data_IF_933098549594
#
_entry.id   IF_933098549594
#
_cell.length_a   1.000
_cell.length_b   1.000
_cell.length_c   1.000
_cell.angle_alpha   90.00
_cell.angle_beta   90.00
_cell.angle_gamma   90.00
#
_symmetry.space_group_name_H-M   'P 1'
#
loop_
_entity.id
_entity.type
_entity.pdbx_description
1 polymer ?
#
# COMPACT_ATOMS: atom_id res chain seq x y z
N UNK A 1 25.86 -13.82 -25.79
CA UNK A 1 25.24 -12.80 -26.23
C UNK A 1 23.52 -13.20 -26.49
N UNK A 2 22.71 -13.20 -25.45
CA UNK A 2 21.46 -13.50 -25.59
C UNK A 2 21.05 -12.42 -25.42
N UNK A 3 20.39 -12.02 -26.32
CA UNK A 3 19.54 -10.36 -26.04
C UNK A 3 18.25 -10.42 -25.13
N UNK A 4 18.38 -9.50 -24.18
CA UNK A 4 17.33 -9.20 -23.27
C UNK A 4 16.28 -9.29 -23.46
N UNK A 5 15.32 -9.65 -23.92
CA UNK A 5 13.98 -8.95 -24.65
C UNK A 5 13.13 -8.24 -24.09
N UNK A 6 13.54 -7.04 -23.49
CA UNK A 6 13.41 -6.18 -22.96
C UNK A 6 11.23 -5.71 -22.90
N UNK A 7 10.80 -5.92 -24.44
CA UNK A 7 9.55 -5.73 -24.30
C UNK A 7 8.69 -6.85 -23.66
N UNK A 8 8.70 -8.18 -23.80
CA UNK A 8 8.61 -9.21 -23.28
C UNK A 8 8.26 -9.22 -21.83
N UNK A 9 9.41 -9.04 -21.15
CA UNK A 9 9.76 -8.75 -19.48
C UNK A 9 8.92 -7.18 -18.71
N UNK A 10 8.33 -6.24 -19.92
CA UNK A 10 7.60 -5.27 -19.94
C UNK A 10 6.03 -5.45 -19.89
N UNK A 11 5.55 -6.03 -20.86
CA UNK A 11 4.49 -6.33 -21.49
C UNK A 11 3.57 -7.43 -20.12
N UNK A 12 4.07 -8.55 -19.81
CA UNK A 12 3.45 -8.97 -19.20
C UNK A 12 3.22 -8.58 -17.67
N UNK A 13 4.32 -8.09 -16.76
CA UNK A 13 3.46 -7.17 -15.45
C UNK A 13 2.54 -5.57 -16.26
N UNK A 14 2.54 -5.00 -17.20
CA UNK A 14 1.64 -4.12 -17.78
C UNK A 14 0.16 -4.70 -17.33
N UNK A 15 0.06 -5.57 -18.52
CA UNK A 15 -1.22 -6.67 -18.89
C UNK A 15 -1.95 -7.09 -17.70
N UNK A 16 -0.82 -7.29 -16.74
CA UNK A 16 -1.03 -7.88 -15.06
C UNK A 16 -1.84 -7.09 -14.41
N UNK A 17 -1.10 -5.76 -14.29
CA UNK A 17 -1.61 -5.01 -13.70
C UNK A 17 -3.05 -4.35 -14.12
N UNK A 18 -3.21 -4.33 -15.22
CA UNK A 18 -4.69 -4.04 -16.07
C UNK A 18 -5.83 -4.53 -15.66
N UNK A 19 -4.98 -6.33 -15.50
CA UNK A 19 -6.02 -6.99 -14.68
C UNK A 19 -6.17 -7.29 -13.28
N UNK A 20 -5.64 -6.86 -12.76
CA UNK A 20 -5.66 -6.52 -11.34
C UNK A 20 -6.92 -5.41 -11.22
N UNK A 21 -6.17 -4.19 -11.68
CA UNK A 21 -7.52 -3.11 -11.63
C UNK A 21 -8.55 -3.71 -11.91
N UNK A 22 -8.69 -4.27 -13.59
CA UNK A 22 -10.09 -4.60 -13.52
C UNK A 22 -11.02 -5.45 -12.71
N UNK A 23 -10.37 -6.38 -12.40
CA UNK A 23 -11.10 -7.02 -11.06
C UNK A 23 -11.81 -6.72 -10.16
N UNK A 24 -11.45 -5.63 -9.72
CA UNK A 24 -11.68 -4.35 -8.73
C UNK A 24 -13.05 -3.64 -9.45
N UNK A 25 -12.35 -3.67 -10.76
CA UNK A 25 -13.76 -3.00 -11.26
C UNK A 25 -15.30 -3.59 -11.66
N UNK A 26 -15.01 -5.10 -11.79
CA UNK A 26 -16.05 -5.77 -11.81
C UNK A 26 -17.06 -5.99 -10.60
N UNK A 27 -15.76 -6.14 -9.40
CA UNK A 27 -16.61 -6.16 -7.85
C UNK A 27 -18.03 -4.97 -7.79
N UNK A 28 -17.51 -3.76 -8.29
CA UNK A 28 -17.97 -2.76 -8.13
C UNK A 28 -19.15 -2.02 -9.27
N UNK A 29 -18.84 -2.72 -10.61
CA UNK A 29 -19.91 -2.80 -11.76
C UNK A 29 -21.12 -3.80 -10.83
N UNK A 30 -20.59 -4.90 -10.18
CA UNK A 30 -21.83 -5.99 -9.71
C UNK A 30 -22.57 -5.30 -9.01
N UNK A 31 -21.92 -4.50 -7.91
CA UNK A 31 -22.31 -4.21 -6.55
C UNK A 31 -23.45 -2.43 -7.01
N UNK A 32 -23.17 -1.89 -8.19
CA UNK A 32 -23.57 -0.78 -8.95
C UNK A 32 -24.87 -1.29 -10.15
N UNK A 33 -24.97 -3.01 -9.78
CA UNK A 33 -26.25 -3.82 -10.27
C UNK A 33 -26.08 -3.35 -11.88
N UNK A 34 -24.77 -3.14 -12.56
CA UNK A 34 -24.19 -2.95 -13.92
C UNK A 34 -23.28 -4.09 -14.26
N UNK A 35 -23.99 -5.43 -15.02
CA UNK A 35 -24.25 -6.65 -15.03
C UNK A 35 -23.22 -6.69 -16.32
N UNK A 36 -24.36 -6.02 -17.03
CA UNK A 36 -23.87 -6.07 -18.85
C UNK A 36 -22.07 -5.58 -18.59
N UNK A 37 -21.62 -4.27 -17.85
CA UNK A 37 -20.45 -3.77 -17.85
C UNK A 37 -19.58 -4.89 -17.14
N UNK A 38 -19.83 -5.55 -15.66
CA UNK A 38 -19.29 -6.69 -15.09
C UNK A 38 -19.05 -7.63 -15.95
N UNK A 39 -19.97 -8.54 -17.02
CA UNK A 39 -19.38 -9.16 -17.29
C UNK A 39 -18.42 -9.01 -18.89
N UNK A 40 -18.32 -7.56 -19.61
CA UNK A 40 -17.55 -7.00 -20.41
C UNK A 40 -15.96 -7.01 -19.65
N UNK A 41 -16.10 -6.73 -18.75
CA UNK A 41 -14.79 -6.90 -17.90
C UNK A 41 -14.33 -8.20 -17.64
N UNK A 42 -15.18 -8.98 -17.01
CA UNK A 42 -14.93 -10.39 -16.83
C UNK A 42 -14.51 -11.07 -18.04
N UNK A 43 -15.11 -10.83 -19.22
CA UNK A 43 -14.39 -11.64 -20.38
C UNK A 43 -13.25 -10.85 -20.91
N UNK A 44 -12.66 -9.55 -21.01
CA UNK A 44 -11.62 -9.08 -21.50
C UNK A 44 -10.80 -9.69 -20.41
N UNK A 45 -10.99 -10.01 -18.78
CA UNK A 45 -9.61 -10.28 -18.10
C UNK A 45 -9.60 -11.92 -18.35
N UNK A 46 -10.58 -12.56 -18.58
CA UNK A 46 -10.43 -14.06 -18.94
C UNK A 46 -9.61 -14.65 -20.17
N UNK A 47 -9.63 -13.48 -20.93
CA UNK A 47 -9.03 -13.39 -22.33
C UNK A 47 -7.84 -12.68 -22.38
N UNK A 48 -7.42 -11.78 -21.58
CA UNK A 48 -5.79 -11.55 -21.07
C UNK A 48 -5.24 -12.72 -20.22
N UNK A 49 -6.01 -13.42 -19.48
CA UNK A 49 -5.07 -14.02 -18.57
C UNK A 49 -4.81 -15.71 -19.78
N UNK A 50 -6.42 -16.15 -20.40
CA UNK A 50 -5.34 -17.14 -21.29
C UNK A 50 -4.26 -16.54 -22.17
N UNK A 51 -4.28 -15.40 -22.16
CA UNK A 51 -3.15 -14.83 -23.22
C UNK A 51 -1.69 -15.19 -22.82
N UNK A 52 -1.64 -14.28 -21.27
CA UNK A 52 -0.49 -14.72 -19.88
C UNK A 52 -0.01 -16.39 -20.21
N UNK A 53 -1.10 -17.21 -19.80
CA UNK A 53 -1.18 -19.01 -20.23
C UNK A 53 -0.57 -19.46 -20.69
N UNK A 54 -0.71 -18.66 -22.00
CA UNK A 54 -0.47 -19.56 -23.28
C UNK A 54 1.23 -19.45 -23.43
N UNK A 55 1.95 -17.85 -22.82
CA UNK A 55 3.19 -17.67 -23.00
C UNK A 55 3.70 -18.86 -22.01
N UNK A 56 3.03 -18.82 -21.05
CA UNK A 56 4.02 -19.97 -19.74
C UNK A 56 4.14 -21.10 -20.21
N UNK A 57 3.22 -21.97 -20.76
CA UNK A 57 2.64 -23.18 -21.19
C UNK A 57 3.44 -23.81 -22.90
N UNK A 58 3.44 -22.38 -23.51
CA UNK A 58 4.29 -23.03 -24.91
C UNK A 58 5.36 -22.76 -25.60
N UNK A 59 6.12 -22.06 -24.41
CA UNK A 59 7.32 -21.58 -24.20
C UNK A 59 7.65 -20.65 -26.08
N UNK A 60 6.83 -19.88 -26.73
CA UNK A 60 6.46 -19.30 -28.14
C UNK A 60 6.09 -17.71 -27.49
N UNK A 61 6.94 -17.18 -27.57
CA UNK A 61 6.81 -15.48 -27.48
C UNK A 61 5.34 -14.85 -27.99
N UNK A 62 5.03 -14.22 -27.04
CA UNK A 62 3.75 -13.13 -27.76
C UNK A 62 4.00 -12.60 -29.20
N UNK A 63 3.37 -12.22 -30.16
CA UNK A 63 3.49 -11.27 -30.82
C UNK A 63 3.33 -9.90 -30.40
N UNK A 64 3.60 -9.03 -30.96
CA UNK A 64 3.84 -7.74 -30.50
C UNK A 64 1.90 -6.97 -30.68
N UNK A 65 1.43 -7.41 -31.70
CA UNK A 65 0.25 -7.04 -32.40
C UNK A 65 -1.08 -7.76 -31.34
N UNK A 66 -0.65 -9.02 -30.61
CA UNK A 66 -1.72 -9.70 -29.67
C UNK A 66 -1.83 -9.52 -28.74
N UNK A 67 -0.27 -8.66 -28.29
CA UNK A 67 -0.09 -7.66 -26.42
C UNK A 67 -0.94 -6.75 -26.97
N UNK A 68 -0.23 -5.87 -27.46
CA UNK A 68 -0.99 -4.46 -28.09
C UNK A 68 -2.56 -4.49 -28.13
N UNK A 69 -3.26 -5.31 -28.57
CA UNK A 69 -4.78 -5.57 -28.90
C UNK A 69 -5.18 -5.63 -27.54
N UNK A 70 -4.75 -6.74 -26.61
CA UNK A 70 -4.92 -7.28 -25.35
C UNK A 70 -4.52 -5.33 -24.57
N UNK A 71 -4.18 -4.95 -24.09
CA UNK A 71 -3.54 -3.86 -23.65
C UNK A 71 -4.35 -2.84 -23.81
N UNK A 72 -4.96 -2.87 -25.51
CA UNK A 72 -5.81 -1.56 -25.75
C UNK A 72 -7.36 -1.37 -25.09
N UNK A 73 -7.71 -3.24 -25.35
CA UNK A 73 -9.23 -3.17 -25.41
C UNK A 73 -9.00 -3.05 -23.98
N UNK A 74 -8.58 -3.64 -22.49
CA UNK A 74 -8.36 -3.45 -21.33
C UNK A 74 -8.56 -2.24 -21.54
N UNK A 75 -7.29 -1.22 -21.88
CA UNK A 75 -7.52 -0.11 -21.65
C UNK A 75 -8.18 0.81 -21.42
N UNK A 76 -9.42 0.62 -22.94
CA UNK A 76 -10.95 1.67 -22.99
C UNK A 76 -11.58 0.72 -21.97
N UNK A 77 -11.67 -0.54 -21.09
CA UNK A 77 -12.78 -0.86 -20.51
C UNK A 77 -12.39 -0.05 -19.24
N UNK A 78 -11.22 0.18 -19.15
CA UNK A 78 -10.48 0.80 -17.91
C UNK A 78 -10.94 2.46 -17.67
N UNK A 79 -10.77 2.86 -18.55
CA UNK A 79 -11.59 4.65 -19.60
C UNK A 79 -12.98 4.45 -18.81
N UNK A 80 -13.41 3.41 -19.27
CA UNK A 80 -14.95 3.58 -19.17
C UNK A 80 -15.20 3.65 -17.87
N UNK A 81 -14.78 2.31 -17.03
CA UNK A 81 -15.10 2.45 -15.45
C UNK A 81 -14.51 3.73 -14.92
N UNK A 82 -13.78 4.40 -15.03
CA UNK A 82 -13.47 5.76 -14.75
C UNK A 82 -14.66 6.85 -15.28
N UNK A 83 -14.79 6.56 -16.18
CA UNK A 83 -15.99 7.54 -16.49
C UNK A 83 -17.46 7.25 -15.83
N UNK A 84 -17.64 5.95 -15.55
CA UNK A 84 -18.48 5.52 -14.33
C UNK A 84 -18.14 5.86 -12.80
N UNK A 85 -17.45 6.54 -12.80
CA UNK A 85 -16.54 6.77 -11.30
C UNK A 85 -16.06 5.74 -10.66
N UNK A 86 -16.16 4.30 -11.11
CA UNK A 86 -15.53 3.14 -10.51
C UNK A 86 -14.01 3.53 -10.14
N UNK A 87 -13.78 3.92 -9.39
CA UNK A 87 -12.49 4.80 -8.73
C UNK A 87 -12.05 3.88 -6.82
N UNK A 88 -11.07 4.25 -6.95
CA UNK A 88 -10.92 4.06 -5.44
C UNK A 88 -11.14 4.51 -4.27
N UNK A 89 -12.20 5.79 -4.73
CA UNK A 89 -13.19 6.82 -3.61
C UNK A 89 -14.07 5.43 -3.56
N UNK A 90 -15.32 5.01 -4.99
CA UNK A 90 -16.32 4.43 -4.96
C UNK A 90 -16.33 3.22 -4.15
N UNK A 91 -15.05 2.30 -4.52
CA UNK A 91 -14.23 1.21 -3.65
C UNK A 91 -14.11 1.21 -1.84
N UNK A 92 -13.84 2.49 -1.46
CA UNK A 92 -13.72 3.24 -0.18
C UNK A 92 -15.22 3.18 -0.06
N UNK A 93 -16.09 3.71 -0.45
CA UNK A 93 -17.33 4.28 -0.30
C UNK A 93 -18.18 2.75 -0.01
N UNK A 94 -18.32 2.27 -1.07
CA UNK A 94 -18.76 0.79 -0.41
C UNK A 94 -18.09 -0.10 0.30
N UNK A 95 -16.85 -0.20 0.78
CA UNK A 95 -16.33 -0.90 1.40
C UNK A 95 -16.82 -0.57 3.17
N UNK A 96 -17.12 0.59 3.25
CA UNK A 96 -17.37 1.80 4.45
C UNK A 96 -18.82 1.07 4.10
N UNK A 97 -19.62 1.07 3.60
CA UNK A 97 -21.08 0.74 3.85
C UNK A 97 -21.02 -0.79 4.54
N UNK A 98 -20.12 -1.34 3.99
CA UNK A 98 -19.66 -2.81 4.19
C UNK A 98 -19.49 -3.26 5.96
N UNK A 99 -18.53 -2.56 5.85
CA UNK A 99 -17.07 -2.38 7.19
C UNK A 99 -18.04 -1.80 8.13
N UNK A 100 -19.02 -2.40 9.33
CA UNK A 100 -19.17 -1.29 10.45
C UNK A 100 -18.56 -0.53 10.67
N UNK A 101 -17.09 -1.02 10.99
CA UNK A 101 -16.18 -0.35 12.18
C UNK A 101 -15.46 0.34 11.61
N UNK A 102 -14.95 0.60 10.28
CA UNK A 102 -14.60 1.79 9.76
C UNK A 102 -15.63 2.86 9.23
N UNK A 103 -15.70 3.82 10.92
CA UNK A 103 -16.75 4.54 11.04
C UNK A 103 -15.42 5.64 11.59
N UNK A 104 -16.30 6.72 12.30
CA UNK A 104 -15.42 8.15 12.66
C UNK A 104 -15.22 7.98 14.45
N UNK A 105 -16.36 6.61 14.26
CA UNK A 105 -16.47 6.43 16.07
C UNK A 105 -15.19 5.97 16.56
N UNK A 106 -15.10 5.16 15.57
CA UNK A 106 -13.40 4.17 15.58
C UNK A 106 -12.01 3.83 15.25
N UNK A 107 -12.70 5.21 14.37
CA UNK A 107 -11.09 5.48 12.95
C UNK A 107 -10.70 6.76 13.39
N UNK A 108 -9.66 7.26 14.18
CA UNK A 108 -9.19 8.53 14.24
C UNK A 108 -9.20 9.55 13.04
N UNK A 109 -8.46 9.00 11.98
CA UNK A 109 -8.55 10.12 10.90
C UNK A 109 -9.51 10.13 10.00
N UNK A 110 -10.59 8.96 9.82
CA UNK A 110 -12.37 9.32 9.96
C UNK A 110 -13.01 10.25 10.10
N UNK A 111 -12.83 10.57 11.83
CA UNK A 111 -12.90 11.62 12.70
C UNK A 111 -11.89 13.31 12.35
N UNK A 112 -10.72 12.81 12.06
CA UNK A 112 -10.06 14.41 11.69
C UNK A 112 -10.61 14.48 10.15
N UNK A 113 -10.60 13.85 9.31
CA UNK A 113 -10.98 14.05 8.11
C UNK A 113 -12.72 14.59 7.49
N UNK A 114 -13.62 14.41 9.20
CA UNK A 114 -14.61 15.12 9.20
C UNK A 114 -14.90 16.74 9.89
N UNK A 115 -13.52 17.27 10.41
CA UNK A 115 -12.72 18.24 11.19
C UNK A 115 -12.68 19.20 10.33
N UNK A 116 -13.45 20.49 10.45
CA UNK A 116 -13.46 22.03 9.56
C UNK A 116 -11.61 22.37 9.10
N UNK A 117 -11.48 22.01 9.99
CA UNK A 117 -9.76 22.39 9.87
C UNK A 117 -8.84 21.95 9.42
N UNK A 118 -8.95 20.45 9.58
CA UNK A 118 -8.47 19.56 8.87
C UNK A 118 -9.04 19.01 7.35
N UNK A 119 -9.90 19.88 7.09
CA UNK A 119 -10.39 19.85 5.51
C UNK A 119 -9.69 21.10 4.90
N UNK A 120 -9.66 22.62 5.64
CA UNK A 120 -8.94 23.45 5.29
C UNK A 120 -7.49 23.00 4.86
N UNK A 121 -6.87 22.77 6.12
CA UNK A 121 -5.44 22.46 5.70
C UNK A 121 -5.52 21.59 4.30
N UNK A 122 -5.65 20.48 4.32
CA UNK A 122 -5.43 19.83 2.79
C UNK A 122 -6.08 20.24 1.75
N UNK A 123 -7.43 20.72 1.63
CA UNK A 123 -8.17 20.98 0.63
C UNK A 123 -8.78 22.71 0.67
N UNK A 124 -7.89 23.23 1.38
CA UNK A 124 -8.50 24.85 0.87
C UNK A 124 -6.99 25.32 0.18
N UNK A 125 -7.45 25.76 -1.15
CA UNK A 125 -6.63 26.94 -1.79
C UNK A 125 -6.48 27.73 -1.19
N UNK A 126 -5.00 28.10 -0.98
CA UNK A 126 -4.33 29.89 -0.94
C UNK A 126 -4.89 30.66 0.34
N UNK A 127 -5.08 30.24 1.20
CA UNK A 127 -5.49 30.74 2.53
C UNK A 127 -4.47 31.12 3.77
N UNK A 128 -3.41 30.30 3.96
CA UNK A 128 -2.49 30.38 4.79
C UNK A 128 -1.26 31.09 4.87
N UNK A 129 -1.23 31.71 4.10
CA UNK A 129 -0.17 33.10 3.60
C UNK A 129 1.08 32.53 3.34
N UNK A 130 1.34 31.46 2.64
CA UNK A 130 2.41 30.84 1.95
C UNK A 130 3.37 30.37 3.56
N UNK A 131 2.90 29.85 4.93
CA UNK A 131 3.83 29.42 5.88
C UNK A 131 3.74 27.60 5.62
N UNK A 132 2.71 26.69 4.78
CA UNK A 132 2.82 25.49 4.32
C UNK A 132 3.31 25.33 2.98
N UNK A 133 4.12 24.34 2.64
CA UNK A 133 4.76 23.77 1.35
C UNK A 133 3.68 23.00 0.23
N UNK A 134 3.43 23.69 -0.49
CA UNK A 134 2.41 23.18 -1.32
C UNK A 134 2.29 21.58 -1.65
N UNK A 135 3.17 20.83 -1.42
CA UNK A 135 3.73 19.65 -1.56
C UNK A 135 3.11 19.43 -0.18
N UNK A 136 2.74 19.27 0.76
CA UNK A 136 2.18 18.79 2.12
C UNK A 136 0.53 19.06 2.07
N UNK A 137 0.20 19.39 0.72
CA UNK A 137 -1.47 19.60 0.28
C UNK A 137 -2.09 18.67 -0.37
N UNK A 138 -1.42 16.96 -0.61
CA UNK A 138 -2.09 16.41 -1.00
C UNK A 138 -2.80 15.09 -0.42
N UNK A 139 -4.08 15.34 -0.71
CA UNK A 139 -5.24 14.38 -0.29
C UNK A 139 -4.66 12.58 0.12
N UNK A 140 -4.13 12.89 -0.77
CA UNK A 140 -3.49 11.26 -1.06
C UNK A 140 -2.77 10.70 0.61
N UNK A 141 -2.25 11.67 1.23
CA UNK A 141 -1.73 11.42 2.40
C UNK A 141 -2.89 11.12 3.38
N UNK A 142 -3.92 11.33 3.50
CA UNK A 142 -5.43 10.75 3.75
C UNK A 142 -6.36 10.21 3.48
N UNK A 143 -5.56 9.58 2.44
CA UNK A 143 -6.39 8.38 1.33
C UNK A 143 -6.58 6.86 2.41
N UNK A 144 -7.68 6.81 2.77
CA UNK A 144 -8.34 5.64 4.14
C UNK A 144 -7.42 4.23 3.18
N UNK A 145 -7.20 4.25 2.02
CA UNK A 145 -6.90 3.02 1.86
C UNK A 145 -5.36 3.04 2.51
N UNK A 146 -4.38 3.71 2.46
CA UNK A 146 -3.24 3.72 3.04
C UNK A 146 -3.58 3.69 4.41
N UNK A 147 -4.26 4.02 5.28
CA UNK A 147 -4.81 3.90 6.69
C UNK A 147 -5.26 2.21 6.84
N UNK A 148 -6.09 1.53 6.16
CA UNK A 148 -6.73 0.29 6.13
C UNK A 148 -5.38 -0.55 6.59
N UNK A 149 -4.21 -0.41 6.49
CA UNK A 149 -2.63 -1.36 6.45
C UNK A 149 -2.64 -1.41 8.21
N UNK A 150 -3.18 -0.66 8.53
CA UNK A 150 -3.52 -0.41 10.40
C UNK A 150 -4.91 -1.27 10.85
N UNK A 151 -5.46 -1.66 9.67
CA UNK A 151 -6.49 -2.59 10.25
C UNK A 151 -7.11 -4.18 10.05
N UNK A 152 -5.74 -4.53 9.36
CA UNK A 152 -5.66 -6.02 8.91
C UNK A 152 -6.47 -7.00 9.31
N UNK A 153 -6.39 -6.84 10.81
CA UNK A 153 -6.61 -7.82 11.83
C UNK A 153 -8.14 -7.87 12.28
N UNK A 154 -9.06 -6.75 11.71
CA UNK A 154 -10.44 -6.17 11.70
C UNK A 154 -10.82 -6.95 10.26
N UNK A 155 -10.42 -6.78 9.26
CA UNK A 155 -10.15 -7.26 7.96
C UNK A 155 -9.86 -9.05 7.67
N UNK A 156 -9.45 -9.27 8.01
CA UNK A 156 -9.12 -10.47 8.40
C UNK A 156 -8.87 -10.88 9.91
N UNK A 157 -10.05 -11.22 10.08
CA UNK A 157 -9.77 -12.03 11.85
C UNK A 157 -9.62 -13.17 11.98
N UNK A 158 -9.56 -14.07 11.18
CA UNK A 158 -9.69 -15.43 11.56
C UNK A 158 -7.83 -15.93 11.04
N UNK A 159 -7.41 -14.79 10.10
CA UNK A 159 -5.78 -15.39 9.61
C UNK A 159 -4.91 -14.97 11.05
N UNK A 160 -3.89 -15.94 10.92
CA UNK A 160 -3.02 -15.80 11.89
C UNK A 160 -1.60 -14.84 11.10
N UNK A 161 -1.02 -15.31 10.01
CA UNK A 161 0.11 -14.22 9.53
C UNK A 161 -0.24 -13.73 8.12
N UNK A 162 0.48 -12.82 7.89
CA UNK A 162 -0.14 -12.16 6.25
C UNK A 162 1.57 -11.75 5.52
N UNK A 163 1.85 -12.07 4.48
CA UNK A 163 2.48 -11.01 3.87
C UNK A 163 1.88 -9.94 2.89
N UNK A 164 2.24 -8.76 3.44
CA UNK A 164 1.85 -7.55 3.44
C UNK A 164 2.38 -6.92 2.25
N UNK A 165 1.87 -6.68 0.62
CA UNK A 165 2.64 -5.88 -0.41
C UNK A 165 2.00 -4.75 -0.96
N UNK A 166 2.67 -3.58 -0.74
CA UNK A 166 2.27 -2.63 -1.38
C UNK A 166 1.84 -3.12 -3.34
N UNK A 167 1.22 -1.97 -3.67
CA UNK A 167 0.56 -2.11 -5.36
C UNK A 167 1.48 -1.90 -6.62
N UNK A 168 2.72 -1.37 -6.13
CA UNK A 168 3.87 -1.27 -6.79
C UNK A 168 4.91 -2.48 -6.34
N UNK A 169 4.73 -3.00 -5.82
CA UNK A 169 5.84 -3.97 -5.45
C UNK A 169 5.53 -5.31 -6.70
N UNK A 170 6.51 -5.85 -7.25
CA UNK A 170 7.39 -6.84 -8.27
C UNK A 170 7.87 -7.76 -7.74
N UNK A 171 7.21 -9.17 -7.59
CA UNK A 171 8.10 -10.48 -7.24
C UNK A 171 8.87 -11.04 -8.08
N UNK A 172 9.57 -11.39 -7.88
CA UNK A 172 10.66 -11.98 -8.49
C UNK A 172 11.03 -13.80 -8.19
N UNK A 173 10.55 -14.10 -6.97
CA UNK A 173 10.91 -15.65 -6.42
C UNK A 173 9.79 -15.41 -5.80
N UNK A 174 9.93 -17.02 -5.33
CA UNK A 174 8.52 -17.44 -4.66
C UNK A 174 8.29 -16.77 -3.18
N UNK A 175 7.45 -16.47 -2.77
CA UNK A 175 7.41 -15.82 -1.54
C UNK A 175 6.71 -16.60 -0.21
N UNK A 176 6.37 -18.26 -0.78
CA UNK A 176 6.40 -18.87 0.38
C UNK A 176 7.48 -19.02 1.66
N UNK A 177 8.50 -19.39 1.58
CA UNK A 177 9.44 -18.83 2.55
C UNK A 177 9.35 -17.75 3.43
N UNK A 178 8.65 -16.93 3.48
CA UNK A 178 8.29 -15.78 4.15
C UNK A 178 7.37 -15.77 5.45
N UNK A 179 6.70 -16.97 4.72
CA UNK A 179 5.39 -17.01 5.92
C UNK A 179 6.14 -17.86 6.73
N UNK A 180 7.37 -18.57 6.89
CA UNK A 180 8.08 -19.82 7.85
C UNK A 180 8.68 -18.54 8.43
N UNK A 181 9.12 -17.81 8.15
CA UNK A 181 10.27 -16.85 8.76
C UNK A 181 9.23 -16.63 10.52
N UNK A 182 10.48 -16.79 11.30
CA UNK A 182 9.97 -16.46 12.89
C UNK A 182 10.27 -14.96 13.20
N UNK A 183 9.05 -14.33 13.47
CA UNK A 183 9.29 -13.04 14.28
C UNK A 183 9.81 -12.72 15.70
N UNK A 184 9.98 -14.04 16.38
CA UNK A 184 11.26 -13.98 17.81
C UNK A 184 9.76 -13.29 18.21
N UNK A 185 8.70 -13.50 18.16
CA UNK A 185 7.72 -13.00 19.36
C UNK A 185 7.29 -11.22 18.95
N UNK A 186 8.08 -10.69 17.73
CA UNK A 186 7.42 -9.48 17.40
C UNK A 186 6.41 -9.87 16.30
N UNK A 187 5.84 -8.40 15.50
CA UNK A 187 4.49 -8.44 15.37
C UNK A 187 4.67 -8.37 13.96
N UNK A 188 5.75 -7.49 13.52
CA UNK A 188 5.98 -6.78 12.14
C UNK A 188 7.47 -7.72 11.63
N UNK A 189 7.49 -8.42 10.59
CA UNK A 189 9.25 -8.42 9.94
C UNK A 189 9.21 -7.83 9.05
N UNK A 190 9.92 -6.68 8.81
CA UNK A 190 10.09 -5.65 8.01
C UNK A 190 11.96 -5.53 7.47
N UNK A 191 12.19 -5.43 6.36
CA UNK A 191 13.44 -5.14 6.32
C UNK A 191 13.76 -3.36 6.46
N UNK A 192 14.63 -3.26 7.17
CA UNK A 192 15.27 -2.28 7.84
C UNK A 192 15.69 -0.94 6.32
N UNK A 193 15.23 0.16 6.39
CA UNK A 193 16.04 0.82 5.30
C UNK A 193 17.11 2.14 5.98
N UNK A 194 17.57 2.23 6.86
CA UNK A 194 18.39 2.66 7.40
C UNK A 194 20.10 2.01 7.21
N UNK A 195 20.19 2.81 6.15
CA UNK A 195 21.94 3.05 5.72
C UNK A 195 22.69 4.58 6.53
N UNK A 196 23.89 3.92 6.55
CA UNK A 196 24.40 5.16 7.50
C UNK A 196 23.81 6.85 7.94
N UNK A 197 23.07 7.22 6.81
CA UNK A 197 22.97 8.76 7.82
C UNK A 197 21.27 8.88 6.87
N UNK A 198 20.60 7.82 6.61
CA UNK A 198 19.57 7.65 5.91
C UNK A 198 18.42 7.19 6.90
N UNK A 199 17.03 7.57 7.01
CA UNK A 199 15.75 6.73 6.90
C UNK A 199 16.33 6.39 8.37
N UNK A 200 16.80 6.87 9.38
CA UNK A 200 16.80 6.78 10.71
C UNK A 200 15.50 7.96 11.40
N UNK A 201 14.86 7.47 12.68
CA UNK A 201 13.73 8.07 13.20
C UNK A 201 13.57 9.68 13.04
N UNK A 202 14.99 10.22 13.41
CA UNK A 202 14.79 11.39 13.75
C UNK A 202 14.77 12.13 12.44
N UNK A 203 14.80 11.45 10.85
CA UNK A 203 14.27 11.87 9.97
C UNK A 203 12.65 12.12 9.42
N UNK A 204 11.79 11.57 10.60
CA UNK A 204 10.55 11.18 10.29
C UNK A 204 9.76 11.98 11.72
N UNK A 205 10.42 11.94 12.69
CA UNK A 205 9.79 12.46 14.01
C UNK A 205 10.03 13.66 14.57
N UNK A 206 9.73 14.70 15.09
CA UNK A 206 10.08 15.88 15.39
C UNK A 206 10.58 15.87 17.20
N UNK A 207 12.06 15.56 17.25
CA UNK A 207 12.45 15.71 18.40
C UNK A 207 12.40 16.52 19.31
N UNK A 208 12.02 17.55 18.91
CA UNK A 208 11.80 18.60 19.76
C UNK A 208 10.67 18.65 20.46
N UNK A 209 10.00 17.93 20.12
CA UNK A 209 8.75 17.57 20.58
C UNK A 209 9.02 16.65 22.15
N UNK A 210 8.43 16.99 23.66
CA UNK A 210 8.92 15.95 24.34
C UNK A 210 8.14 14.59 24.46
N UNK A 211 7.38 14.62 24.12
CA UNK A 211 6.87 12.99 23.58
C UNK A 211 7.45 12.14 23.36
N UNK A 212 7.88 12.99 21.93
CA UNK A 212 8.64 12.28 21.26
C UNK A 212 10.12 11.72 21.78
N UNK A 213 11.07 12.28 21.71
CA UNK A 213 11.93 12.25 22.91
C UNK A 213 12.14 11.52 24.08
N UNK A 214 11.10 11.47 24.35
CA UNK A 214 10.93 10.54 25.96
C UNK A 214 10.92 8.94 25.59
N UNK A 215 10.09 8.86 24.27
CA UNK A 215 9.63 7.64 23.90
C UNK A 215 9.97 6.51 22.56
N UNK A 216 11.08 7.24 22.24
CA UNK A 216 11.71 6.84 21.18
C UNK A 216 13.48 7.43 20.49
N UNK A 217 14.20 6.21 20.48
CA UNK A 217 15.36 6.43 20.04
C UNK A 217 15.43 7.38 18.61
N UNK A 218 16.11 7.87 18.76
CA UNK A 218 16.40 9.26 17.48
C UNK A 218 17.49 8.75 16.58
N UNK A 219 18.15 7.45 16.82
CA UNK A 219 18.80 7.24 16.05
C UNK A 219 18.42 5.51 16.04
N UNK A 220 17.18 5.20 16.24
CA UNK A 220 16.21 3.89 15.94
C UNK A 220 16.33 3.98 14.19
N UNK A 221 16.69 2.24 13.52
CA UNK A 221 16.86 1.98 12.69
C UNK A 221 15.24 2.25 11.53
N UNK A 222 14.44 3.20 11.06
CA UNK A 222 13.70 3.02 10.04
C UNK A 222 13.60 1.54 9.17
N UNK A 223 12.60 1.08 8.91
CA UNK A 223 11.90 0.49 7.88
C UNK A 223 11.06 1.26 7.23
N UNK A 224 10.53 0.17 5.97
CA UNK A 224 9.36 1.03 4.97
C UNK A 224 8.20 -0.42 5.01
N UNK A 225 7.04 0.44 4.80
CA UNK A 225 6.12 -0.59 4.09
C UNK A 225 6.38 -0.94 2.78
N UNK A 226 5.89 -1.65 2.32
CA UNK A 226 6.52 -2.20 0.82
C UNK A 226 6.29 -3.97 0.63
N UNK A 227 7.38 -4.40 1.47
CA UNK A 227 6.96 -6.00 1.59
C UNK A 227 7.03 -6.32 3.20
N UNK A 228 6.28 -6.51 4.02
CA UNK A 228 5.70 -6.92 5.58
C UNK A 228 5.37 -8.14 5.61
N UNK A 229 6.08 -9.02 6.77
CA UNK A 229 5.18 -9.62 7.21
C UNK A 229 4.18 -9.87 8.66
N UNK A 230 3.26 -9.54 8.84
CA UNK A 230 2.40 -9.77 10.00
C UNK A 230 2.03 -11.28 10.85
N UNK A 231 2.20 -10.81 11.95
CA UNK A 231 1.68 -11.60 12.78
C UNK A 231 0.59 -11.40 13.31
N UNK A 232 -1.10 -11.72 13.06
CA UNK A 232 -1.93 -11.02 13.04
C UNK A 232 -2.44 -11.94 14.94
N UNK A 233 -1.99 -13.09 15.10
CA UNK A 233 -2.14 -13.46 16.88
C UNK A 233 -1.66 -12.66 17.59
N UNK A 234 -0.55 -12.11 17.36
CA UNK A 234 0.54 -11.22 17.97
C UNK A 234 -0.28 -9.50 18.15
N UNK A 235 -0.91 -9.79 17.16
CA UNK A 235 -0.60 -8.29 16.84
C UNK A 235 -2.57 -8.17 17.71
N UNK A 236 -3.40 -8.65 17.22
CA UNK A 236 -4.14 -8.80 18.40
C UNK A 236 -4.06 -8.87 19.88
N UNK A 237 -3.47 -9.71 20.29
CA UNK A 237 -2.92 -10.02 21.82
C UNK A 237 -2.50 -8.64 22.30
N UNK A 238 -1.54 -7.70 21.94
CA UNK A 238 -0.78 -6.55 21.70
C UNK A 238 -1.32 -5.59 21.70
N UNK A 239 -2.66 -6.02 21.22
CA UNK A 239 -3.45 -4.48 20.67
C UNK A 239 -2.99 -3.41 19.74
N UNK A 240 -2.16 -3.47 18.76
CA UNK A 240 -1.38 -2.85 17.89
C UNK A 240 -2.21 -1.65 17.17
N UNK A 241 -3.16 -2.40 16.74
CA UNK A 241 -4.46 -0.94 16.07
C UNK A 241 -4.68 0.00 17.32
N UNK A 242 -4.86 0.15 18.71
CA UNK A 242 -5.20 0.80 19.79
C UNK A 242 -3.91 1.38 19.47
N UNK A 243 -2.44 1.54 19.76
CA UNK A 243 -1.19 1.57 20.07
C UNK A 243 -1.34 2.66 18.80
N UNK A 244 -1.77 2.57 17.62
CA UNK A 244 -1.67 3.19 16.44
C UNK A 244 -3.02 4.53 16.14
N UNK A 245 -4.31 4.06 16.83
CA UNK A 245 -4.83 4.95 17.68
C UNK A 245 -4.22 6.41 18.07
N UNK A 246 -3.66 5.67 19.49
CA UNK A 246 -3.18 6.81 20.18
C UNK A 246 -2.12 7.53 19.50
N UNK A 247 -1.39 7.41 18.95
CA UNK A 247 -0.42 8.12 17.93
C UNK A 247 -1.66 9.07 17.06
N UNK A 248 -2.22 8.65 16.28
CA UNK A 248 -2.87 9.48 15.73
C UNK A 248 -3.68 10.91 16.35
N UNK A 249 -4.35 10.17 17.51
CA UNK A 249 -5.05 11.33 18.56
C UNK A 249 -3.87 12.67 18.89
N UNK A 250 -2.98 11.86 19.26
CA UNK A 250 -1.86 12.58 19.79
C UNK A 250 -1.25 13.25 18.41
N UNK A 251 -1.41 13.56 17.70
CA UNK A 251 -0.98 14.21 16.15
C UNK A 251 -1.85 14.97 15.54
N UNK A 252 -3.05 15.09 16.25
CA UNK A 252 -4.20 15.89 15.60
C UNK A 252 -3.55 17.58 15.43
N UNK A 253 -2.90 18.03 15.78
CA UNK A 253 -2.09 19.15 15.51
C UNK A 253 -0.92 18.96 15.09
N UNK A 254 -0.49 17.95 14.09
CA UNK A 254 0.92 17.33 13.45
C UNK A 254 2.01 17.67 13.85
N UNK A 255 1.96 18.06 15.41
CA UNK A 255 3.77 18.58 15.99
C UNK A 255 4.33 17.23 16.09
N UNK A 256 4.08 16.35 16.21
CA UNK A 256 4.56 14.96 15.99
C UNK A 256 5.40 14.37 14.68
N UNK A 257 4.33 14.37 13.99
CA UNK A 257 5.33 14.15 12.31
C UNK A 257 3.82 14.68 11.55
N UNK A 258 4.81 14.97 10.36
CA UNK A 258 4.11 16.06 9.30
C UNK A 258 2.77 15.30 8.32
N UNK A 259 3.53 14.46 8.00
CA UNK A 259 2.56 13.42 6.80
C UNK A 259 2.84 12.15 6.75
N UNK A 260 1.97 11.30 5.65
CA UNK A 260 2.49 9.97 5.87
C UNK A 260 2.21 8.88 6.30
N UNK A 261 1.84 8.02 6.16
CA UNK A 261 1.60 6.41 7.19
C UNK A 261 2.87 6.05 7.54
N UNK A 262 4.14 6.25 6.94
CA UNK A 262 5.52 5.51 7.60
C UNK A 262 5.47 6.24 9.04
N UNK A 263 5.50 7.71 9.24
CA UNK A 263 5.80 8.08 10.57
C UNK A 263 4.88 7.12 11.72
N UNK A 264 3.57 7.09 11.97
CA UNK A 264 2.79 6.65 12.37
C UNK A 264 3.18 4.65 12.74
N UNK A 265 3.47 4.43 11.48
CA UNK A 265 4.11 3.14 11.54
C UNK A 265 5.25 2.90 12.57
N UNK A 266 6.21 3.58 12.58
CA UNK A 266 7.23 3.22 13.03
C UNK A 266 7.70 3.49 14.62
N UNK A 267 6.15 4.52 14.96
CA UNK A 267 6.06 4.60 16.00
C UNK A 267 4.53 3.40 16.90
N UNK A 268 4.23 2.86 16.03
CA UNK A 268 2.72 1.78 16.16
C UNK A 268 3.90 0.55 16.42
N UNK A 269 5.37 0.33 15.58
CA UNK A 269 5.79 -0.89 15.46
C UNK A 269 7.05 -0.96 16.29
N UNK A 270 7.52 0.47 16.86
CA UNK A 270 8.65 0.99 17.95
C UNK A 270 8.66 -0.37 18.85
N UNK A 271 9.95 -1.14 18.90
CA UNK A 271 10.39 -2.15 19.66
C UNK A 271 9.75 -4.00 19.30
N UNK A 272 8.40 -3.89 18.27
CA UNK A 272 7.74 -4.56 18.17
C UNK A 272 7.86 -5.44 16.26
N UNK A 273 9.29 -5.02 15.89
CA UNK A 273 9.52 -5.19 14.60
C UNK A 273 11.12 -6.10 14.54
N UNK A 274 10.63 -7.62 13.70
CA UNK A 274 11.96 -8.05 13.34
C UNK A 274 12.75 -7.96 12.32
N UNK A 275 13.81 -7.45 12.00
CA UNK A 275 14.72 -7.27 10.85
C UNK A 275 14.97 -8.07 10.14
N UNK A 276 14.86 -8.14 9.03
CA UNK A 276 14.83 -8.78 7.66
C UNK A 276 16.17 -9.39 6.52
N UNK A 277 16.25 -9.52 6.57
CA UNK A 277 16.95 -9.99 5.46
C UNK A 277 17.20 -9.05 4.10
N UNK A 278 18.30 -8.04 4.04
CA UNK A 278 18.04 -7.09 3.21
C UNK A 278 17.47 -7.59 1.69
N UNK A 279 17.55 -9.07 1.38
CA UNK A 279 17.62 -9.48 -0.22
C UNK A 279 16.36 -9.83 -0.73
N UNK A 280 14.95 -9.76 0.78
CA UNK A 280 13.92 -10.05 0.75
C UNK A 280 13.15 -8.54 0.14
N UNK A 281 13.25 -7.24 0.27
CA UNK A 281 13.13 -5.99 -0.29
C UNK A 281 14.00 -5.29 -0.75
N UNK A 282 14.09 -4.68 -1.72
CA UNK A 282 15.22 -3.83 -2.16
C UNK A 282 14.14 -2.42 -2.83
N UNK A 283 14.77 -1.64 -2.07
CA UNK A 283 13.77 0.13 -1.93
C UNK A 283 14.31 0.81 -3.64
N UNK A 284 13.53 1.05 -4.43
CA UNK A 284 14.00 1.56 -5.59
C UNK A 284 14.82 0.94 -6.48
N UNK A 285 14.75 0.61 -8.19
CA UNK A 285 15.09 0.77 -9.09
C UNK A 285 16.32 0.99 -9.04
N UNK A 286 17.12 2.48 -8.92
CA UNK A 286 17.90 3.79 -9.03
C UNK A 286 19.11 3.51 -7.97
N UNK A 287 19.22 2.31 -7.30
CA UNK A 287 20.44 2.07 -6.97
C UNK A 287 20.65 0.68 -6.60
N UNK A 288 21.64 0.14 -7.76
CA UNK A 288 22.80 -0.70 -8.23
C UNK A 288 23.28 -0.51 -7.18
N UNK A 289 23.77 -2.02 -6.44
CA UNK A 289 24.71 -2.14 -5.87
C UNK A 289 24.97 -3.76 -6.35
N UNK A 290 25.91 -3.50 -7.15
CA UNK A 290 26.76 -4.89 -7.41
C UNK A 290 26.93 -6.18 -6.19
N UNK A 291 26.57 -6.79 -7.35
CA UNK A 291 26.96 -8.44 -5.95
C UNK A 291 28.46 -8.49 -6.20
N UNK A 292 28.45 -8.59 -4.77
CA UNK A 292 29.79 -9.54 -4.32
C UNK A 292 30.03 -10.60 -5.16
N UNK A 293 31.23 -10.97 -5.87
CA UNK A 293 31.78 -12.36 -6.49
C UNK A 293 30.99 -13.60 -5.51
#
# INVERSE_FOLDING_TARGET
MDGLNVTEEMLSPHLSDQIALAKSFVVIAKESNNLQFAWELSAQICNSQILLSNVAIKRAPLTATESETAIRDMALLLYQAQQLHYDSTTMIMKLKAKIHWLNASYVPVLKQLQDSDTKNYYFSGSSDGGRTPIKFRNPKYLSMLNHLRFYIPEVFPTLKKVVFLDDDVVVQKDLAPLFSIDLNGNINGAVETCMETFHRYHKYLNYSHPLIRSHFDPDACGWAFGMNIFDLVQWRKRNVTGIYHYWQERNVDRTLWKLGTLPPGLLTFYGLTEPLDPKWHIWGWDTLMSTPK
#
